data_IF_649727268926
#
_entry.id   IF_649727268926
#
_cell.length_a   1.000
_cell.length_b   1.000
_cell.length_c   1.000
_cell.angle_alpha   90.00
_cell.angle_beta   90.00
_cell.angle_gamma   90.00
#
_symmetry.space_group_name_H-M   'P 1'
#
loop_
_entity.id
_entity.type
_entity.pdbx_description
1 polymer ?
#
# COMPACT_ATOMS: atom_id res chain seq x y z
N UNK A 1 -0.75 -1.65 28.71
CA UNK A 1 -0.91 -1.91 27.33
C UNK A 1 0.64 -1.97 27.13
N UNK A 2 0.67 -3.18 27.90
CA UNK A 2 2.63 -3.40 27.45
C UNK A 2 2.82 -4.02 25.93
N UNK A 3 1.94 -3.79 25.05
CA UNK A 3 2.32 -4.42 23.94
C UNK A 3 2.64 -2.80 22.83
N UNK A 4 2.16 -1.57 23.07
CA UNK A 4 2.40 -0.66 22.31
C UNK A 4 4.20 0.18 22.34
N UNK A 5 4.94 -0.17 23.09
CA UNK A 5 6.29 0.09 22.66
C UNK A 5 6.88 -0.67 21.86
N UNK A 6 6.18 -2.35 21.54
CA UNK A 6 7.12 -2.97 20.85
C UNK A 6 6.52 -2.97 19.32
N UNK A 7 5.01 -2.55 19.28
CA UNK A 7 4.07 -2.00 17.66
C UNK A 7 5.09 -0.74 17.37
N UNK A 8 5.52 0.12 18.18
CA UNK A 8 6.28 1.21 17.66
C UNK A 8 7.70 0.78 17.33
N UNK A 9 8.02 -0.11 17.70
CA UNK A 9 9.42 0.15 17.52
C UNK A 9 9.41 -0.89 16.45
N UNK A 10 8.56 -1.85 16.30
CA UNK A 10 8.64 -2.59 14.91
C UNK A 10 7.92 -1.83 13.88
N UNK A 11 7.38 -0.70 13.67
CA UNK A 11 6.64 -0.35 12.92
C UNK A 11 8.17 0.82 12.39
N UNK A 12 8.98 1.62 13.46
CA UNK A 12 9.76 1.94 13.15
C UNK A 12 10.53 0.91 12.62
N UNK A 13 11.54 -0.32 12.56
CA UNK A 13 12.13 -1.00 11.12
C UNK A 13 11.30 -1.26 10.08
N UNK A 14 9.71 -1.49 10.48
CA UNK A 14 8.83 -1.79 8.97
C UNK A 14 9.28 -0.66 8.09
N UNK A 15 9.27 0.59 8.24
CA UNK A 15 9.39 1.93 7.52
C UNK A 15 10.70 1.83 7.20
N UNK A 16 11.90 1.31 7.96
CA UNK A 16 13.38 0.89 7.46
C UNK A 16 13.54 -0.04 7.16
N UNK A 17 12.62 -0.38 6.26
CA UNK A 17 12.81 -1.93 5.13
C UNK A 17 13.32 -2.92 5.82
N UNK A 18 13.63 -2.68 7.77
CA UNK A 18 14.16 -4.16 8.06
C UNK A 18 13.02 -5.14 8.96
N UNK A 19 12.34 -5.57 7.91
CA UNK A 19 11.18 -6.85 8.33
C UNK A 19 11.44 -7.76 8.78
N UNK A 20 12.78 -8.06 8.70
CA UNK A 20 13.08 -9.10 9.73
C UNK A 20 13.04 -9.00 11.29
N UNK A 21 13.86 -7.98 11.59
CA UNK A 21 13.74 -7.11 13.02
C UNK A 21 11.95 -6.86 13.52
N UNK A 22 11.24 -6.18 12.53
CA UNK A 22 10.10 -6.07 12.89
C UNK A 22 9.36 -7.35 13.49
N UNK A 23 9.34 -8.13 12.15
CA UNK A 23 8.90 -9.64 12.73
C UNK A 23 9.37 -10.53 14.52
N UNK A 24 10.94 -9.98 14.39
CA UNK A 24 10.78 -10.62 15.83
C UNK A 24 10.60 -9.62 16.99
N UNK A 25 10.65 -8.47 16.44
CA UNK A 25 9.62 -7.76 18.02
C UNK A 25 8.37 -7.91 18.39
N UNK A 26 7.42 -8.11 16.80
CA UNK A 26 6.53 -8.75 17.06
C UNK A 26 5.93 -9.42 17.76
N UNK A 27 7.20 -10.97 17.46
CA UNK A 27 6.92 -12.43 17.92
C UNK A 27 6.80 -12.35 19.74
N UNK A 28 8.14 -11.54 19.88
CA UNK A 28 8.61 -11.11 21.29
C UNK A 28 7.05 -10.81 21.79
N UNK A 29 6.20 -10.43 21.51
CA UNK A 29 4.68 -9.95 22.33
C UNK A 29 3.95 -11.14 22.43
N UNK A 30 3.45 -11.16 24.00
CA UNK A 30 2.53 -12.34 24.44
C UNK A 30 0.89 -11.84 23.99
N UNK A 31 0.43 -10.94 23.73
CA UNK A 31 -0.67 -10.29 24.14
C UNK A 31 -1.07 -10.21 22.27
N UNK A 32 -2.62 -10.83 22.83
CA UNK A 32 -3.78 -10.94 21.52
C UNK A 32 -4.22 -9.55 21.41
N UNK A 33 -3.35 -8.56 20.63
CA UNK A 33 -3.78 -7.75 20.11
C UNK A 33 -3.65 -7.41 18.55
N UNK A 34 -4.94 -6.87 18.76
CA UNK A 34 -5.42 -6.77 16.71
C UNK A 34 -4.21 -5.51 15.88
N UNK A 35 -3.89 -4.74 16.81
CA UNK A 35 -2.94 -3.88 16.23
C UNK A 35 -1.26 -4.34 15.78
N UNK A 36 -1.28 -5.45 16.58
CA UNK A 36 0.23 -6.58 16.90
C UNK A 36 0.40 -7.46 15.34
N UNK A 37 -1.62 -8.08 15.23
CA UNK A 37 -1.27 -8.87 14.36
C UNK A 37 -1.43 -8.09 12.91
N UNK A 38 -2.26 -6.85 12.63
CA UNK A 38 -2.17 -5.74 11.42
C UNK A 38 -0.94 -5.40 11.04
N UNK A 39 -0.03 -5.26 12.12
CA UNK A 39 1.07 -4.96 11.75
C UNK A 39 1.93 -6.59 11.22
N UNK A 40 1.76 -7.19 11.78
CA UNK A 40 2.43 -8.57 11.43
C UNK A 40 2.12 -9.19 9.65
N UNK A 41 0.68 -8.89 9.70
CA UNK A 41 0.59 -8.79 8.30
C UNK A 41 0.85 -8.30 7.38
N UNK A 42 1.11 -6.94 7.74
CA UNK A 42 1.76 -5.80 6.84
C UNK A 42 3.27 -6.27 6.29
N UNK A 43 3.79 -6.70 7.37
CA UNK A 43 5.36 -7.50 7.55
C UNK A 43 4.87 -8.51 6.33
N UNK A 44 4.19 -9.42 6.31
CA UNK A 44 4.40 -10.80 5.75
C UNK A 44 3.81 -10.16 4.38
N UNK A 45 2.78 -9.48 4.13
CA UNK A 45 2.49 -9.07 2.85
C UNK A 45 3.78 -8.48 2.40
N UNK A 46 4.66 -7.39 2.66
CA UNK A 46 5.62 -6.96 2.35
C UNK A 46 6.91 -8.45 1.67
N UNK A 47 6.75 -9.48 2.62
CA UNK A 47 7.96 -10.45 2.07
C UNK A 47 6.93 -11.37 1.07
N UNK A 48 5.80 -10.89 0.32
CA UNK A 48 5.14 -11.89 -0.55
C UNK A 48 4.57 -13.10 0.51
N UNK A 49 4.35 -13.41 1.80
CA UNK A 49 3.82 -14.61 2.18
C UNK A 49 2.63 -14.06 2.54
N UNK A 50 1.74 -14.32 1.69
CA UNK A 50 0.41 -14.11 1.48
C UNK A 50 -0.11 -15.07 2.11
N UNK A 51 0.15 -16.40 1.95
CA UNK A 51 -0.37 -17.22 2.74
C UNK A 51 -0.10 -17.47 4.20
N UNK A 52 0.72 -16.81 5.15
CA UNK A 52 0.90 -16.95 6.61
C UNK A 52 0.17 -15.13 6.48
N UNK A 53 -0.25 -14.26 6.02
CA UNK A 53 -0.78 -13.44 6.04
C UNK A 53 -2.42 -13.36 5.99
N UNK A 54 -2.41 -14.82 5.37
CA UNK A 54 -4.35 -15.14 5.64
C UNK A 54 -4.68 -15.97 6.80
N UNK A 55 -3.31 -16.66 7.40
CA UNK A 55 -3.43 -17.37 9.00
C UNK A 55 -3.41 -16.74 9.80
N UNK A 56 -2.74 -15.18 9.54
CA UNK A 56 -2.29 -14.03 10.81
C UNK A 56 -4.06 -14.07 10.89
N UNK A 57 -4.48 -13.26 9.51
CA UNK A 57 -6.07 -12.62 9.47
C UNK A 57 -7.20 -13.06 9.92
N UNK A 58 -6.97 -14.51 9.88
CA UNK A 58 -8.08 -15.67 10.15
C UNK A 58 -8.45 -15.29 11.89
N UNK A 59 -6.92 -15.66 12.43
CA UNK A 59 -7.12 -15.13 13.87
C UNK A 59 -7.50 -13.84 14.25
N UNK A 60 -7.38 -12.85 13.78
CA UNK A 60 -7.69 -11.23 13.71
C UNK A 60 -9.40 -11.53 13.56
N UNK A 61 -10.34 -12.23 12.68
CA UNK A 61 -11.56 -12.33 12.05
C UNK A 61 -11.96 -13.12 13.43
N UNK A 62 -11.39 -14.02 14.26
CA UNK A 62 -11.82 -15.08 15.09
C UNK A 62 -11.81 -14.17 16.73
N UNK A 63 -10.87 -12.98 16.94
CA UNK A 63 -11.10 -12.08 17.81
C UNK A 63 -12.42 -10.80 17.62
N UNK A 64 -12.00 -10.52 16.77
CA UNK A 64 -13.07 -9.22 16.38
C UNK A 64 -12.98 -8.66 15.00
N UNK A 65 -14.39 -9.69 13.92
CA UNK A 65 -14.35 -9.34 13.01
C UNK A 65 -15.18 -8.28 12.26
N UNK A 66 -15.59 -7.34 13.19
CA UNK A 66 -16.04 -6.17 13.15
C UNK A 66 -15.08 -5.21 13.24
N UNK A 67 -13.87 -5.30 13.67
CA UNK A 67 -12.90 -4.23 14.11
C UNK A 67 -12.47 -3.54 12.81
N UNK A 68 -12.51 -2.35 12.40
CA UNK A 68 -12.01 -1.54 11.76
C UNK A 68 -10.67 -2.10 10.81
N UNK A 69 -9.70 -2.69 12.02
CA UNK A 69 -8.46 -2.50 11.41
C UNK A 69 -8.40 -4.03 11.00
N UNK A 70 -9.25 -5.10 11.71
CA UNK A 70 -9.44 -6.40 10.90
C UNK A 70 -10.62 -6.26 9.30
N UNK A 71 -10.72 -5.01 8.96
CA UNK A 71 -11.69 -4.87 7.82
C UNK A 71 -10.33 -4.73 6.87
N UNK A 72 -9.59 -3.68 7.44
CA UNK A 72 -8.64 -3.08 6.57
C UNK A 72 -7.35 -3.99 6.07
N UNK A 73 -7.40 -5.17 6.97
CA UNK A 73 -6.27 -6.49 6.77
C UNK A 73 -6.56 -6.97 5.71
N UNK A 74 -7.99 -7.17 6.06
CA UNK A 74 -8.79 -8.11 4.57
C UNK A 74 -8.42 -8.02 3.31
N UNK A 75 -8.64 -6.03 3.18
CA UNK A 75 -8.44 -5.93 2.01
C UNK A 75 -7.15 -5.62 1.43
N UNK A 76 -5.99 -5.47 2.56
CA UNK A 76 -4.73 -5.81 2.36
C UNK A 76 -4.35 -6.84 1.39
N UNK A 77 -4.97 -8.15 2.11
CA UNK A 77 -4.67 -8.95 1.83
C UNK A 77 -5.27 -9.78 0.59
N UNK A 78 -6.49 -9.28 0.57
CA UNK A 78 -7.58 -9.42 -0.73
C UNK A 78 -6.85 -8.66 -2.31
N UNK A 79 -6.15 -7.53 -1.96
CA UNK A 79 -5.59 -6.75 -2.92
C UNK A 79 -4.54 -7.55 -3.27
N UNK A 80 -3.67 -8.48 -2.20
CA UNK A 80 -1.90 -9.00 -2.39
C UNK A 80 -2.89 -9.91 -3.40
N UNK A 81 -3.82 -11.10 -3.05
CA UNK A 81 -4.62 -12.21 -3.91
C UNK A 81 -4.48 -11.79 -5.45
N UNK A 82 -5.02 -10.25 -5.72
CA UNK A 82 -5.56 -9.88 -6.96
C UNK A 82 -7.01 -10.28 -7.71
N UNK A 83 -7.05 -10.20 -8.85
CA UNK A 83 -8.14 -10.66 -9.84
C UNK A 83 -9.53 -10.21 -8.67
N UNK A 84 -10.45 -11.14 -8.57
CA UNK A 84 -11.69 -10.98 -8.22
C UNK A 84 -12.15 -10.59 -6.46
N UNK A 85 -11.14 -11.00 -5.60
CA UNK A 85 -10.70 -10.79 -4.90
C UNK A 85 -10.34 -9.57 -4.61
N UNK A 86 -9.78 -8.26 -5.01
CA UNK A 86 -9.74 -6.80 -5.39
C UNK A 86 -11.11 -6.49 -5.51
N UNK A 87 -12.28 -6.56 -5.66
CA UNK A 87 -13.33 -6.70 -5.93
C UNK A 87 -13.80 -5.95 -4.18
N UNK A 88 -14.16 -7.63 -3.76
CA UNK A 88 -14.03 -7.34 -1.95
C UNK A 88 -13.08 -6.00 -1.22
N UNK A 89 -11.93 -6.15 -1.86
CA UNK A 89 -11.27 -4.82 -0.85
C UNK A 89 -11.73 -3.65 -1.00
N UNK A 90 -12.64 -3.02 -2.90
CA UNK A 90 -12.86 -2.05 -3.26
C UNK A 90 -14.25 -1.55 -2.18
N UNK A 91 -15.16 -2.84 -2.05
CA UNK A 91 -16.29 -2.64 -1.11
C UNK A 91 -15.80 -2.47 -0.04
N UNK A 92 -15.18 -3.24 0.97
CA UNK A 92 -14.54 -2.63 2.21
C UNK A 92 -13.83 -1.08 2.71
N UNK A 93 -13.24 -0.10 1.42
CA UNK A 93 -12.72 1.05 1.39
C UNK A 93 -14.15 2.16 1.22
N UNK A 94 -15.17 1.45 0.64
CA UNK A 94 -16.41 1.86 -0.04
C UNK A 94 -17.10 2.37 1.42
N UNK A 95 -17.33 1.20 1.58
CA UNK A 95 -17.94 0.89 3.16
C UNK A 95 -17.42 1.90 3.98
N UNK A 96 -15.90 2.38 4.50
CA UNK A 96 -15.63 2.41 5.50
C UNK A 96 -15.67 4.32 5.36
N UNK A 97 -15.55 4.33 3.67
CA UNK A 97 -15.97 5.75 3.61
C UNK A 97 -17.43 6.79 3.36
N UNK A 98 -18.30 5.74 3.49
CA UNK A 98 -19.97 6.10 3.47
C UNK A 98 -19.94 6.35 4.64
N UNK A 99 -19.30 5.33 5.92
CA UNK A 99 -19.71 5.39 7.25
C UNK A 99 -18.90 6.87 8.00
N UNK A 100 -17.81 7.18 7.51
CA UNK A 100 -16.96 8.08 7.94
C UNK A 100 -17.23 9.46 7.08
N UNK A 101 -16.19 9.97 6.21
CA UNK A 101 -15.89 10.77 5.01
C UNK A 101 -15.24 10.42 4.26
N UNK A 102 -15.17 10.30 2.66
CA UNK A 102 -14.10 10.30 2.06
C UNK A 102 -13.21 10.90 1.94
N UNK A 103 -12.16 10.16 2.51
CA UNK A 103 -10.47 10.92 2.66
C UNK A 103 -9.47 10.17 1.72
N UNK A 104 -8.62 10.89 1.29
CA UNK A 104 -7.28 10.63 0.23
C UNK A 104 -7.35 9.28 0.17
N UNK A 105 -6.74 8.80 1.79
CA UNK A 105 -6.31 7.34 2.39
C UNK A 105 -7.19 6.44 1.91
N UNK A 106 -8.88 6.21 1.45
CA UNK A 106 -9.49 5.76 1.45
C UNK A 106 -9.81 5.79 0.02
N UNK A 107 -10.08 6.80 -0.89
CA UNK A 107 -9.93 6.71 -1.74
C UNK A 107 -9.13 6.14 -2.60
N UNK A 108 -7.64 6.30 -1.86
CA UNK A 108 -6.51 5.76 -2.90
C UNK A 108 -6.55 4.14 -2.21
N UNK A 109 -7.00 3.47 -1.51
CA UNK A 109 -7.56 2.08 -1.57
C UNK A 109 -8.49 1.31 -2.51
N UNK A 110 -9.43 2.59 -2.82
CA UNK A 110 -10.89 2.25 -3.75
C UNK A 110 -9.70 1.99 -4.92
N UNK A 111 -8.88 2.85 -5.51
CA UNK A 111 -7.97 3.31 -6.93
C UNK A 111 -7.42 2.09 -6.65
N UNK A 112 -6.50 1.71 -5.73
CA UNK A 112 -5.40 1.01 -5.71
C UNK A 112 -6.11 -0.30 -5.93
N UNK A 113 -7.37 -0.89 -5.52
CA UNK A 113 -8.28 -2.01 -5.71
C UNK A 113 -8.95 -2.05 -7.32
N UNK A 114 -9.00 -1.24 -7.96
CA UNK A 114 -9.47 -0.61 -9.17
C UNK A 114 -7.83 -1.18 -10.01
N UNK A 115 -6.85 -0.97 -9.69
CA UNK A 115 -5.89 -0.65 -10.59
C UNK A 115 -5.54 -2.57 -10.61
N UNK A 116 -5.21 -3.38 -9.29
CA UNK A 116 -5.58 -4.58 -9.39
C UNK A 116 -6.33 -5.49 -10.06
N UNK A 117 -7.91 -4.52 -10.83
CA UNK A 117 -8.50 -5.80 -11.33
C UNK A 117 -7.89 -5.21 -12.82
N UNK A 118 -6.92 -4.39 -13.06
CA UNK A 118 -7.11 -3.55 -14.41
C UNK A 118 -8.31 -2.89 -14.70
N UNK A 119 -9.00 -1.65 -14.13
CA UNK A 119 -9.76 -1.03 -14.39
C UNK A 119 -9.46 0.13 -14.59
N UNK A 120 -8.78 0.51 -15.50
CA UNK A 120 -8.10 1.95 -15.40
C UNK A 120 -8.97 3.15 -15.63
N UNK A 121 -9.93 3.08 -16.13
CA UNK A 121 -11.02 3.96 -16.24
C UNK A 121 -11.67 4.22 -14.54
N UNK A 122 -11.98 3.63 -14.05
CA UNK A 122 -12.50 3.47 -12.84
C UNK A 122 -11.88 4.21 -11.94
N UNK A 123 -10.40 4.11 -11.82
CA UNK A 123 -9.29 3.87 -11.47
C UNK A 123 -9.10 5.80 -11.38
N UNK A 124 -9.08 6.05 -12.71
CA UNK A 124 -8.90 7.06 -13.01
C UNK A 124 -9.62 8.56 -12.68
N UNK A 125 -10.98 7.77 -12.10
CA UNK A 125 -12.49 8.41 -11.69
C UNK A 125 -11.67 8.85 -10.55
N UNK A 126 -11.66 8.04 -9.02
CA UNK A 126 -11.69 7.86 -8.08
C UNK A 126 -9.81 8.74 -7.81
N UNK A 127 -8.58 8.52 -8.36
CA UNK A 127 -7.99 9.86 -8.69
C UNK A 127 -8.21 10.40 -8.86
N UNK A 128 -9.19 10.89 -9.68
CA UNK A 128 -9.18 12.28 -9.89
C UNK A 128 -10.15 13.08 -8.52
N UNK A 129 -10.95 12.52 -8.32
CA UNK A 129 -11.67 12.28 -6.56
C UNK A 129 -10.10 12.87 -5.42
N UNK A 130 -9.38 11.85 -5.45
CA UNK A 130 -8.07 11.61 -4.61
C UNK A 130 -7.74 13.15 -4.24
N UNK A 131 -7.48 13.46 -5.69
CA UNK A 131 -6.69 14.71 -6.24
C UNK A 131 -7.48 16.05 -5.80
N UNK A 132 -8.53 15.89 -5.88
CA UNK A 132 -9.87 17.26 -5.03
C UNK A 132 -10.10 17.29 -4.05
N UNK A 133 -9.26 16.02 -2.64
CA UNK A 133 -9.30 16.16 -1.40
C UNK A 133 -8.25 16.50 -1.34
N UNK A 134 -6.91 16.08 -1.97
CA UNK A 134 -5.78 16.43 -1.46
C UNK A 134 -4.61 15.97 -2.77
N UNK A 135 -4.16 17.41 -3.37
CA UNK A 135 -3.55 17.37 -4.95
C UNK A 135 -2.12 16.94 -4.94
N UNK A 136 -1.38 16.82 -3.00
CA UNK A 136 -0.09 16.52 -2.74
C UNK A 136 -0.03 15.53 -1.85
N UNK A 137 -0.68 14.74 -1.95
CA UNK A 137 -1.24 13.02 -1.20
C UNK A 137 0.09 12.59 -2.37
N UNK A 138 1.37 12.38 -1.47
CA UNK A 138 1.95 11.38 -2.50
C UNK A 138 1.56 9.49 -2.74
N UNK A 139 0.85 8.66 -2.48
CA UNK A 139 0.09 7.59 -3.02
C UNK A 139 -0.78 7.99 -3.90
N UNK A 140 -1.33 9.39 -3.73
CA UNK A 140 -2.29 9.57 -5.17
C UNK A 140 -1.06 10.15 -6.33
N UNK A 141 -0.49 10.51 -6.03
CA UNK A 141 0.33 10.68 -6.95
C UNK A 141 1.01 9.34 -7.61
N UNK A 142 1.45 8.74 -6.73
CA UNK A 142 1.88 7.15 -7.49
C UNK A 142 0.92 6.40 -7.93
N UNK A 143 -0.47 6.28 -7.73
CA UNK A 143 -1.58 5.68 -8.31
C UNK A 143 -2.13 6.66 -9.48
N UNK A 144 -1.93 7.78 -9.97
CA UNK A 144 -2.11 8.31 -11.17
C UNK A 144 -0.86 8.14 -12.00
N UNK A 145 0.35 7.74 -11.53
CA UNK A 145 1.68 7.39 -12.32
C UNK A 145 1.20 5.96 -13.05
N UNK A 146 1.13 5.37 -12.14
CA UNK A 146 0.43 3.60 -12.19
C UNK A 146 -0.30 3.53 -13.45
N UNK A 147 -1.78 3.88 -12.72
CA UNK A 147 -3.16 4.54 -14.40
C UNK A 147 -2.41 4.69 -15.05
N UNK A 148 -1.54 5.87 -15.34
CA UNK A 148 -1.30 6.35 -16.53
C UNK A 148 -0.55 5.41 -17.47
N UNK A 149 0.75 4.66 -17.01
CA UNK A 149 1.25 4.08 -17.25
C UNK A 149 0.73 2.57 -17.72
N UNK A 150 -0.49 1.43 -16.94
CA UNK A 150 -1.26 1.03 -17.24
C UNK A 150 -1.99 1.15 -18.25
N UNK A 151 -2.82 2.32 -18.24
CA UNK A 151 -3.59 2.72 -19.43
C UNK A 151 -2.64 2.68 -20.70
N UNK A 152 -1.68 2.28 -21.11
CA UNK A 152 -0.50 2.93 -22.56
C UNK A 152 -0.69 4.26 -22.76
N UNK A 153 -1.32 5.06 -21.98
CA UNK A 153 -1.09 6.34 -22.38
C UNK A 153 0.00 7.73 -22.37
N UNK A 154 1.21 6.78 -22.52
CA UNK A 154 2.75 6.85 -22.86
C UNK A 154 3.26 7.93 -21.46
N UNK A 155 4.61 7.41 -21.65
CA UNK A 155 5.19 8.41 -20.34
C UNK A 155 5.21 9.50 -19.92
N UNK A 156 4.75 10.46 -21.43
CA UNK A 156 4.74 12.10 -20.73
C UNK A 156 3.17 12.53 -19.55
N UNK A 157 2.63 11.52 -20.15
CA UNK A 157 1.03 11.51 -19.13
C UNK A 157 1.22 11.43 -17.75
N UNK A 158 2.32 10.77 -17.58
CA UNK A 158 2.76 10.20 -16.19
C UNK A 158 3.89 11.65 -15.47
N UNK A 159 4.88 11.85 -16.91
CA UNK A 159 5.95 12.49 -16.14
C UNK A 159 5.65 13.67 -15.24
N UNK A 160 3.90 14.39 -15.48
CA UNK A 160 3.97 15.70 -14.42
C UNK A 160 3.46 15.02 -13.31
N UNK A 161 3.05 14.26 -12.66
CA UNK A 161 2.82 13.45 -11.53
C UNK A 161 4.02 13.18 -10.98
N UNK A 162 5.21 12.39 -11.72
CA UNK A 162 6.68 11.81 -11.50
C UNK A 162 7.04 13.13 -10.99
N UNK A 163 6.80 14.31 -11.68
CA UNK A 163 7.99 15.60 -11.21
C UNK A 163 7.36 16.37 -10.14
N UNK A 164 6.44 16.08 -9.86
CA UNK A 164 5.80 16.85 -8.26
C UNK A 164 6.16 15.92 -7.00
N UNK A 165 5.80 14.40 -7.49
CA UNK A 165 6.22 13.48 -6.66
C UNK A 165 7.96 13.99 -6.19
N UNK A 166 8.82 13.82 -7.46
CA UNK A 166 9.74 14.11 -7.55
C UNK A 166 10.54 15.42 -6.43
N UNK A 167 9.49 16.30 -6.53
CA UNK A 167 10.15 17.84 -6.24
C UNK A 167 9.61 17.68 -4.60
N UNK A 168 8.28 17.50 -4.11
CA UNK A 168 7.41 17.51 -2.98
C UNK A 168 7.66 16.53 -2.04
N UNK A 169 8.35 15.24 -2.57
CA UNK A 169 8.76 13.53 -1.55
C UNK A 169 9.48 13.16 -2.20
N UNK A 170 10.89 13.64 -2.12
CA UNK A 170 12.23 12.99 -2.94
C UNK A 170 11.99 11.52 -2.00
N UNK A 171 11.75 11.86 -0.93
CA UNK A 171 12.36 10.38 -0.01
C UNK A 171 11.02 9.71 0.10
N UNK A 172 10.01 9.67 -0.44
CA UNK A 172 8.94 8.72 -0.49
C UNK A 172 9.18 7.16 -1.07
N UNK A 173 9.24 6.23 -0.46
CA UNK A 173 9.69 4.65 -0.83
C UNK A 173 9.34 4.51 -2.15
N UNK A 174 8.24 4.95 -2.62
CA UNK A 174 8.74 4.70 -4.52
C UNK A 174 9.28 5.60 -4.94
N UNK A 175 9.92 7.03 -5.19
CA UNK A 175 10.88 7.69 -5.45
C UNK A 175 12.64 6.73 -5.15
N UNK A 176 12.48 6.64 -4.04
CA UNK A 176 13.89 6.02 -3.44
C UNK A 176 13.70 4.71 -4.88
N UNK A 177 13.21 3.59 -4.41
CA UNK A 177 12.90 2.68 -5.27
C UNK A 177 13.31 2.85 -7.10
N UNK A 178 12.56 3.85 -7.73
CA UNK A 178 12.63 4.86 -8.83
C UNK A 178 13.98 5.27 -8.91
N UNK A 179 14.78 5.97 -8.46
CA UNK A 179 15.94 6.64 -8.82
C UNK A 179 17.04 5.28 -8.52
N UNK A 180 16.90 4.02 -7.52
CA UNK A 180 17.54 3.01 -7.49
C UNK A 180 17.45 2.50 -8.80
N UNK A 181 16.57 2.47 -9.63
CA UNK A 181 16.28 1.37 -10.77
C UNK A 181 17.12 2.16 -12.25
N UNK A 182 16.93 3.62 -12.21
CA UNK A 182 17.31 4.54 -12.85
C UNK A 182 18.68 4.49 -12.80
N UNK A 183 19.56 4.39 -11.96
CA UNK A 183 20.85 4.38 -11.55
C UNK A 183 21.19 3.33 -12.15
N UNK A 184 21.15 1.94 -11.86
CA UNK A 184 20.73 0.79 -12.01
C UNK A 184 21.51 0.68 -13.48
N UNK A 185 19.69 1.20 -14.41
CA UNK A 185 19.55 1.23 -15.34
C UNK A 185 21.08 1.86 -16.66
N UNK A 186 21.25 3.30 -15.90
CA UNK A 186 22.49 3.69 -16.02
C UNK A 186 23.53 2.71 -16.45
N UNK A 187 24.05 3.00 -14.96
CA UNK A 187 25.14 1.64 -14.66
C UNK A 187 25.11 0.53 -15.96
N UNK A 188 24.15 -0.20 -16.36
CA UNK A 188 24.35 -1.18 -17.26
C UNK A 188 24.41 -0.34 -19.00
N UNK A 189 23.46 0.32 -18.69
CA UNK A 189 23.25 1.28 -20.40
C UNK A 189 25.25 1.29 -20.58
N UNK A 190 25.83 1.73 -19.52
CA UNK A 190 27.47 2.43 -20.01
C UNK A 190 27.89 1.38 -20.60
N UNK A 191 27.68 -0.01 -19.65
CA UNK A 191 28.48 -1.60 -19.99
C UNK A 191 28.35 -1.89 -20.91
N UNK A 192 27.22 -1.89 -21.79
CA UNK A 192 26.93 -2.25 -23.09
C UNK A 192 26.81 -0.87 -24.35
N UNK A 193 27.12 0.02 -24.04
CA UNK A 193 27.00 1.17 -25.29
C UNK A 193 28.53 1.30 -25.37
N UNK A 194 29.18 0.30 -25.96
CA UNK A 194 30.48 0.39 -26.25
C UNK A 194 30.87 -0.15 -28.08
#
# INVERSE_FOLDING_TARGET
MAWLPNVLLASCYFHSNDIDSALRTLSGVKVDALEVRALNIQCLLSLDRVDLARKELKKMQDLDEDATITNLASAWCSMMVGGEKSQDAYYTFQDMADKTKSTSILLNGMATAYLCQAKQDEADGTISEALTVDDNCPETLVNAIKNRFLAGKGVESGARFLSELKSNHSDHKYMRDYNEKEELFDRLAKQYSS
#
